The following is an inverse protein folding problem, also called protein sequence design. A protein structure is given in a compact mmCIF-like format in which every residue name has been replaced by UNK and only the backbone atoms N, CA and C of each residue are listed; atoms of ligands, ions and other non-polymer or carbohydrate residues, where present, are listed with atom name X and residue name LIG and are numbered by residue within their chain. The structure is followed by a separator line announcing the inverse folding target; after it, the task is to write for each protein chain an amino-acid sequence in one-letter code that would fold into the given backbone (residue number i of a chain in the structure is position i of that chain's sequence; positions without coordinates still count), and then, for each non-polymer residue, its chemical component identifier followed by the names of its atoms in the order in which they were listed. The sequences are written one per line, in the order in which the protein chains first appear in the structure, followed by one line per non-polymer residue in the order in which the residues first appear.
data_IF_087120664939
#
_entry.id   IF_087120664939
#
_cell.length_a   1.000
_cell.length_b   1.000
_cell.length_c   1.000
_cell.angle_alpha   90.00
_cell.angle_beta   90.00
_cell.angle_gamma   90.00
#
_symmetry.space_group_name_H-M   'P 1'
#
loop_
_entity.id
_entity.type
_entity.pdbx_description
1 polymer ?
#
# COMPACT_ATOMS: atom_id res chain seq x y z
N UNK A 1 -21.41 -2.68 39.21
CA UNK A 1 -20.01 -1.96 40.43
C UNK A 1 -19.99 -2.50 41.27
N UNK A 2 -18.68 -2.96 41.94
CA UNK A 2 -18.11 -3.43 42.95
C UNK A 2 -18.37 -2.24 44.09
N UNK A 3 -18.10 -0.98 43.73
CA UNK A 3 -18.47 -0.15 44.60
C UNK A 3 -16.94 0.54 45.75
N UNK A 4 -15.76 0.21 45.09
CA UNK A 4 -14.71 -0.09 45.06
C UNK A 4 -13.53 1.19 44.04
N UNK A 5 -12.75 2.02 45.00
CA UNK A 5 -11.48 2.80 44.15
C UNK A 5 -12.38 4.33 44.71
N UNK A 6 -11.92 5.17 43.64
CA UNK A 6 -12.82 6.81 43.99
C UNK A 6 -13.94 7.33 44.08
N UNK A 7 -15.15 6.17 43.27
CA UNK A 7 -16.53 6.58 43.42
C UNK A 7 -16.56 5.73 44.52
N UNK A 8 -16.36 4.10 45.11
CA UNK A 8 -16.51 3.90 45.96
C UNK A 8 -16.17 4.65 47.55
N UNK A 9 -15.10 5.92 47.15
CA UNK A 9 -15.32 6.77 48.46
C UNK A 9 -16.02 7.48 48.53
N UNK A 10 -16.60 8.15 47.15
CA UNK A 10 -17.93 9.17 47.61
C UNK A 10 -19.13 8.38 48.11
N UNK A 11 -19.56 7.18 47.55
CA UNK A 11 -20.59 6.68 47.69
C UNK A 11 -20.56 6.01 49.48
N UNK A 12 -19.49 5.30 49.63
CA UNK A 12 -19.70 5.64 51.42
C UNK A 12 -18.99 6.53 52.31
N UNK A 13 -19.72 7.21 51.36
CA UNK A 13 -19.18 9.03 52.50
C UNK A 13 -17.41 9.35 53.09
N UNK A 14 -16.64 8.56 52.30
CA UNK A 14 -15.53 8.67 52.83
C UNK A 14 -14.78 10.05 52.27
N UNK A 15 -15.28 10.60 51.30
CA UNK A 15 -15.08 11.84 50.14
C UNK A 15 -16.27 12.50 50.17
N UNK A 16 -15.88 14.00 49.65
CA UNK A 16 -17.05 14.87 49.99
C UNK A 16 -17.04 14.81 48.21
N UNK A 17 -15.72 15.21 47.42
CA UNK A 17 -15.72 15.12 45.60
C UNK A 17 -14.70 14.51 45.43
N UNK A 18 -14.61 14.32 43.87
CA UNK A 18 -13.72 13.40 43.52
C UNK A 18 -13.28 14.09 42.17
N UNK A 19 -11.87 14.12 41.74
CA UNK A 19 -11.33 15.37 40.28
C UNK A 19 -10.43 13.86 40.03
N UNK A 20 -10.88 13.40 38.99
CA UNK A 20 -10.12 13.09 37.71
C UNK A 20 -10.67 12.66 36.55
N UNK A 21 -9.72 11.51 35.96
CA UNK A 21 -9.82 11.43 34.39
C UNK A 21 -11.42 10.43 34.35
N UNK A 22 -12.58 10.76 34.56
CA UNK A 22 -13.88 9.72 35.11
C UNK A 22 -14.60 10.40 33.70
N UNK A 23 -15.31 8.95 33.07
CA UNK A 23 -16.42 9.26 32.13
C UNK A 23 -18.12 9.58 32.80
N UNK A 24 -18.44 10.16 32.39
CA UNK A 24 -20.15 10.09 32.09
C UNK A 24 -20.89 9.16 31.92
N UNK A 25 -20.75 8.08 32.74
CA UNK A 25 -21.96 6.54 32.41
C UNK A 25 -23.16 6.97 32.99
N UNK A 26 -23.90 6.03 32.53
CA UNK A 26 -25.14 5.99 32.70
C UNK A 26 -25.20 5.37 34.49
N UNK A 27 -24.45 4.08 34.41
CA UNK A 27 -24.70 3.72 35.63
C UNK A 27 -24.06 4.56 36.77
N UNK A 28 -23.06 5.00 36.53
CA UNK A 28 -22.60 6.26 37.84
C UNK A 28 -23.42 7.43 38.07
N UNK A 29 -24.33 7.84 37.23
CA UNK A 29 -25.06 8.98 37.28
C UNK A 29 -26.02 8.64 37.64
N UNK A 30 -26.65 7.36 38.06
CA UNK A 30 -27.68 6.87 38.32
C UNK A 30 -27.25 6.92 39.99
N UNK A 31 -26.35 7.19 40.83
CA UNK A 31 -26.02 6.72 41.97
C UNK A 31 -25.23 8.07 42.73
N UNK A 32 -24.49 9.29 41.49
CA UNK A 32 -23.78 10.23 42.05
C UNK A 32 -24.23 11.34 40.58
N UNK A 33 -24.10 12.76 41.69
CA UNK A 33 -24.05 14.07 40.61
C UNK A 33 -22.62 13.98 40.23
N UNK A 34 -23.08 14.66 38.54
CA UNK A 34 -21.78 14.52 37.69
C UNK A 34 -21.61 16.02 37.55
N UNK A 35 -20.72 16.99 37.32
CA UNK A 35 -20.82 18.05 36.74
C UNK A 35 -20.93 18.04 35.54
N UNK A 36 -20.95 19.27 34.63
CA UNK A 36 -21.03 19.59 33.46
C UNK A 36 -19.35 18.89 33.02
N UNK A 37 -19.44 18.46 31.76
CA UNK A 37 -18.49 17.92 31.44
C UNK A 37 -17.16 18.88 30.86
N UNK A 38 -16.07 18.19 31.82
CA UNK A 38 -14.85 19.32 31.18
C UNK A 38 -14.20 19.41 29.34
N UNK A 39 -14.43 17.86 29.22
CA UNK A 39 -13.74 17.63 28.33
C UNK A 39 -14.54 16.51 27.24
N UNK A 40 -14.60 16.83 26.45
CA UNK A 40 -15.02 15.34 24.90
C UNK A 40 -14.17 14.24 24.60
N UNK A 41 -14.02 13.08 24.98
CA UNK A 41 -13.01 12.38 25.14
C UNK A 41 -13.60 10.82 23.98
N UNK A 42 -12.96 10.14 23.11
CA UNK A 42 -13.18 8.87 22.72
C UNK A 42 -12.23 8.11 22.77
N UNK A 43 -12.71 6.44 22.72
CA UNK A 43 -12.08 5.69 22.76
C UNK A 43 -11.30 5.10 21.40
N UNK A 44 -10.09 5.28 20.98
CA UNK A 44 -9.70 4.44 20.03
C UNK A 44 -8.84 3.43 19.78
N UNK A 45 -8.37 2.30 19.19
CA UNK A 45 -7.62 0.90 19.07
C UNK A 45 -6.77 1.89 18.32
N UNK A 46 -5.52 1.78 18.30
CA UNK A 46 -3.93 1.84 17.86
C UNK A 46 -4.03 -0.03 17.40
N UNK A 47 -3.63 0.02 16.30
CA UNK A 47 -3.53 -0.97 15.55
C UNK A 47 -2.01 -0.82 15.11
N UNK A 48 -1.06 -2.57 14.97
CA UNK A 48 0.06 -2.55 14.16
C UNK A 48 0.39 -1.84 13.20
N UNK A 49 1.19 -1.17 12.70
CA UNK A 49 1.30 -0.58 11.23
C UNK A 49 1.61 -1.99 10.35
N UNK A 50 1.17 -1.92 9.05
CA UNK A 50 0.88 -2.76 7.64
C UNK A 50 2.37 -2.81 7.75
N UNK A 51 2.63 -4.16 7.09
CA UNK A 51 4.07 -4.87 6.73
C UNK A 51 4.05 -3.83 4.81
N UNK A 52 5.01 -3.76 4.44
CA UNK A 52 5.56 -3.66 3.15
C UNK A 52 5.43 -4.90 2.28
N UNK A 53 4.67 -5.11 1.53
CA UNK A 53 4.86 -6.17 0.14
C UNK A 53 5.79 -5.91 -0.64
N UNK A 54 6.90 -6.94 -0.72
CA UNK A 54 7.48 -6.80 -1.76
C UNK A 54 6.91 -7.76 -2.82
N UNK A 55 6.81 -7.31 -4.10
CA UNK A 55 6.46 -8.36 -5.05
C UNK A 55 7.83 -8.76 -6.07
N UNK A 56 8.23 -9.83 -6.59
CA UNK A 56 8.80 -10.01 -7.97
C UNK A 56 8.20 -9.31 -8.78
N UNK A 57 6.45 -9.11 -8.96
CA UNK A 57 6.44 -8.63 -10.33
C UNK A 57 5.99 -6.68 -10.17
N UNK A 58 6.64 -6.40 -9.08
CA UNK A 58 6.97 -4.69 -9.06
C UNK A 58 7.68 -4.48 -10.72
N UNK A 59 8.27 -5.09 -11.18
CA UNK A 59 8.87 -3.99 -12.71
C UNK A 59 7.63 -4.03 -13.83
N UNK A 60 6.67 -5.34 -13.57
CA UNK A 60 5.92 -5.71 -14.88
C UNK A 60 4.63 -4.54 -14.22
N UNK A 61 4.59 -4.32 -13.19
CA UNK A 61 3.12 -3.63 -12.48
C UNK A 61 3.26 -2.24 -13.47
N UNK A 62 4.03 -1.17 -13.35
CA UNK A 62 4.10 -0.08 -14.36
C UNK A 62 3.15 0.09 -15.41
N UNK A 63 2.58 -1.00 -16.33
CA UNK A 63 1.57 -1.04 -17.05
C UNK A 63 0.58 -2.03 -17.25
N UNK A 64 -0.71 -1.84 -17.52
CA UNK A 64 -1.88 -2.62 -17.66
C UNK A 64 -1.46 -3.41 -18.66
N UNK A 65 -1.94 -4.71 -18.98
CA UNK A 65 -1.76 -6.07 -19.78
C UNK A 65 -2.31 -5.43 -21.10
N UNK A 66 -3.12 -4.23 -21.42
CA UNK A 66 -3.51 -3.96 -22.33
C UNK A 66 -2.64 -3.06 -23.26
N UNK A 67 -1.69 -2.68 -22.35
CA UNK A 67 -0.57 -1.79 -22.56
C UNK A 67 0.78 -2.60 -23.11
N UNK A 68 1.10 -3.20 -22.39
CA UNK A 68 1.95 -4.54 -22.39
C UNK A 68 1.70 -5.25 -23.68
N UNK A 69 0.87 -5.52 -24.51
CA UNK A 69 0.09 -6.11 -25.44
C UNK A 69 0.21 -5.26 -26.99
N UNK A 70 -0.04 -3.67 -25.99
CA UNK A 70 0.22 -2.57 -27.64
C UNK A 70 1.78 -2.26 -27.94
N UNK A 71 3.00 -2.68 -26.63
CA UNK A 71 4.25 -2.11 -26.99
C UNK A 71 4.78 -3.72 -27.87
N UNK A 72 4.03 -4.98 -27.29
CA UNK A 72 4.53 -5.77 -28.18
C UNK A 72 4.41 -6.44 -29.65
N UNK A 73 2.70 -5.56 -29.76
CA UNK A 73 2.33 -5.00 -31.35
C UNK A 73 3.45 -4.43 -32.09
N UNK A 74 3.80 -2.89 -31.75
CA UNK A 74 4.15 -2.23 -31.85
C UNK A 74 5.85 -2.41 -32.38
N UNK A 75 6.49 -3.62 -31.40
CA UNK A 75 7.78 -3.84 -31.60
C UNK A 75 7.56 -5.09 -33.00
N UNK A 76 6.83 -5.64 -32.80
CA UNK A 76 6.16 -6.57 -33.86
C UNK A 76 6.22 -5.86 -35.30
N UNK A 77 5.06 -4.39 -35.28
CA UNK A 77 5.08 -3.83 -36.88
C UNK A 77 6.54 -3.05 -37.73
N UNK A 78 7.50 -2.79 -36.20
CA UNK A 78 8.86 -1.88 -36.48
C UNK A 78 9.63 -2.90 -36.77
N UNK A 79 9.38 -4.24 -36.24
CA UNK A 79 10.38 -5.57 -37.04
C UNK A 79 9.78 -5.83 -38.30
N UNK A 80 8.87 -5.73 -38.73
CA UNK A 80 8.27 -6.05 -39.68
C UNK A 80 8.90 -4.73 -40.82
N UNK A 81 8.51 -3.58 -40.36
CA UNK A 81 8.82 -2.44 -41.45
C UNK A 81 10.49 -2.43 -41.41
N UNK A 82 11.10 -2.57 -40.53
CA UNK A 82 12.38 -3.05 -40.83
C UNK A 82 12.88 -3.90 -41.80
N UNK A 83 12.29 -4.69 -41.61
CA UNK A 83 12.83 -6.12 -42.75
C UNK A 83 12.10 -5.92 -43.82
N UNK A 84 10.93 -4.99 -43.91
CA UNK A 84 11.04 -4.35 -45.63
C UNK A 84 11.57 -3.54 -45.88
N UNK A 85 12.17 -2.39 -45.09
CA UNK A 85 12.78 -1.58 -45.48
C UNK A 85 14.57 -1.73 -45.79
N UNK A 86 15.26 -3.13 -44.89
CA UNK A 86 16.48 -3.38 -45.34
C UNK A 86 16.19 -4.18 -46.73
N UNK A 87 15.04 -4.81 -47.17
CA UNK A 87 14.87 -5.61 -48.31
C UNK A 87 14.74 -5.34 -49.70
N UNK A 88 13.70 -3.67 -49.45
CA UNK A 88 13.80 -2.58 -50.72
C UNK A 88 15.19 -2.20 -51.18
N UNK A 89 15.71 -1.67 -49.85
CA UNK A 89 17.05 -1.14 -49.90
C UNK A 89 18.27 -2.19 -50.58
N UNK A 90 18.17 -3.43 -50.14
CA UNK A 90 18.98 -4.81 -50.84
C UNK A 90 18.54 -4.82 -52.53
N UNK A 91 17.51 -4.61 -52.86
CA UNK A 91 16.92 -4.63 -53.81
C UNK A 91 17.11 -3.54 -54.94
N UNK A 92 17.70 -2.19 -54.79
CA UNK A 92 17.38 -0.70 -55.04
C UNK A 92 18.98 -0.86 -55.34
N UNK A 93 20.11 -1.18 -54.26
CA UNK A 93 20.88 -0.52 -53.77
C UNK A 93 22.11 -1.42 -53.91
N UNK A 94 21.99 -3.22 -54.10
CA UNK A 94 22.61 -3.89 -53.77
C UNK A 94 23.09 -4.88 -55.29
N UNK A 95 23.81 -5.42 -55.55
CA UNK A 95 23.79 -5.90 -57.07
C UNK A 95 23.26 -7.44 -56.80
N UNK A 96 22.82 -8.05 -57.96
CA UNK A 96 21.41 -9.37 -57.47
C UNK A 96 22.56 -10.51 -56.80
N UNK A 97 24.37 -10.78 -57.37
CA UNK A 97 25.24 -11.85 -56.81
C UNK A 97 25.13 -11.46 -55.46
N UNK A 98 24.97 -10.03 -54.51
CA UNK A 98 25.70 -10.02 -53.14
C UNK A 98 24.08 -9.67 -52.25
N UNK A 99 23.49 -10.09 -52.88
CA UNK A 99 21.63 -9.85 -51.78
C UNK A 99 21.71 -10.87 -50.86
N UNK A 100 21.41 -10.64 -49.73
CA UNK A 100 21.38 -11.35 -48.70
C UNK A 100 19.87 -12.59 -48.67
N UNK A 101 20.37 -13.56 -48.32
CA UNK A 101 18.42 -14.45 -47.94
C UNK A 101 17.54 -13.48 -47.04
N UNK A 102 16.35 -13.85 -47.10
CA UNK A 102 15.08 -13.79 -45.98
C UNK A 102 15.39 -13.54 -44.68
N UNK A 103 15.88 -15.24 -44.36
CA UNK A 103 16.75 -15.16 -42.91
C UNK A 103 17.16 -14.18 -42.46
N UNK A 104 18.48 -13.97 -43.19
CA UNK A 104 19.60 -13.13 -42.79
C UNK A 104 18.84 -11.30 -42.39
N UNK A 105 17.87 -11.30 -43.32
CA UNK A 105 16.89 -9.98 -42.97
C UNK A 105 16.53 -9.72 -42.10
N UNK A 106 15.35 -11.10 -41.65
CA UNK A 106 14.59 -11.28 -40.55
C UNK A 106 15.69 -10.89 -39.25
N UNK A 107 16.73 -11.69 -39.24
CA UNK A 107 17.61 -11.60 -38.27
C UNK A 107 17.90 -10.46 -37.81
N UNK A 108 18.29 -9.76 -38.97
CA UNK A 108 18.56 -8.29 -38.94
C UNK A 108 18.10 -7.20 -38.19
N UNK A 109 16.85 -7.01 -38.81
CA UNK A 109 15.57 -6.43 -38.37
C UNK A 109 15.34 -6.94 -37.05
N UNK A 110 14.72 -8.05 -36.12
CA UNK A 110 14.70 -8.50 -35.37
C UNK A 110 15.94 -7.77 -34.21
N UNK A 111 17.05 -8.53 -34.40
CA UNK A 111 18.24 -7.60 -33.54
C UNK A 111 18.08 -6.13 -33.81
N UNK A 112 18.03 -5.69 -34.66
CA UNK A 112 18.50 -4.06 -34.71
C UNK A 112 16.66 -3.86 -34.21
N UNK A 113 15.47 -4.19 -33.91
CA UNK A 113 14.26 -3.34 -33.16
C UNK A 113 14.48 -3.70 -31.46
N UNK A 114 15.32 -4.94 -31.21
CA UNK A 114 15.22 -5.45 -30.13
C UNK A 114 16.76 -4.20 -29.74
N UNK A 115 17.93 -3.92 -30.38
CA UNK A 115 18.83 -3.05 -30.14
C UNK A 115 18.03 -1.91 -29.65
N UNK A 116 17.38 -0.99 -30.90
CA UNK A 116 16.92 0.01 -30.46
C UNK A 116 15.99 -0.12 -29.61
N UNK A 117 15.01 -0.50 -28.94
CA UNK A 117 14.46 -1.20 -27.71
C UNK A 117 14.76 -0.58 -26.28
N UNK A 118 16.32 -1.19 -26.45
CA UNK A 118 16.63 -1.16 -25.30
C UNK A 118 18.21 -0.27 -25.40
N UNK A 119 17.69 0.72 -26.07
CA UNK A 119 18.49 1.53 -26.59
C UNK A 119 20.14 1.32 -26.97
N UNK A 120 20.26 0.51 -27.12
CA UNK A 120 21.95 0.53 -27.96
C UNK A 120 21.96 0.50 -29.24
N UNK A 121 22.96 1.03 -29.63
CA UNK A 121 23.61 1.29 -30.59
C UNK A 121 24.00 0.41 -31.71
N UNK A 122 23.77 -0.42 -33.11
CA UNK A 122 24.37 -1.53 -33.64
C UNK A 122 24.76 -0.63 -34.96
N UNK A 123 25.96 -1.25 -35.96
CA UNK A 123 26.44 -1.40 -36.82
C UNK A 123 26.18 -1.51 -37.87
N UNK A 124 24.87 -0.51 -38.26
CA UNK A 124 23.60 -0.69 -39.64
C UNK A 124 23.86 0.09 -40.34
N UNK A 125 24.77 -0.36 -41.54
CA UNK A 125 24.90 0.10 -42.95
C UNK A 125 23.92 0.55 -43.48
N UNK A 126 22.92 1.76 -43.06
CA UNK A 126 21.95 2.20 -43.61
C UNK A 126 22.43 3.55 -44.87
N UNK A 127 22.34 2.48 -46.19
CA UNK A 127 22.52 3.66 -47.28
C UNK A 127 21.72 4.58 -47.76
N UNK A 128 20.33 4.18 -47.93
CA UNK A 128 19.38 5.49 -48.29
C UNK A 128 19.12 6.08 -46.94
N UNK A 129 18.67 7.45 -47.27
CA UNK A 129 18.04 8.69 -46.31
C UNK A 129 16.77 7.83 -45.61
N UNK A 130 16.13 7.22 -46.19
CA UNK A 130 14.63 6.61 -46.15
C UNK A 130 14.73 5.69 -44.76
N UNK A 131 15.78 5.05 -45.30
CA UNK A 131 16.00 3.73 -44.01
C UNK A 131 16.74 4.40 -42.67
N UNK A 132 17.67 5.26 -43.28
CA UNK A 132 17.97 6.07 -41.50
C UNK A 132 16.99 7.16 -40.92
N UNK A 133 15.92 7.79 -41.52
CA UNK A 133 14.97 8.34 -40.75
C UNK A 133 13.67 7.63 -40.41
N UNK A 134 13.58 6.40 -41.18
CA UNK A 134 12.81 4.95 -40.16
C UNK A 134 13.67 4.60 -38.79
N UNK A 135 14.41 4.35 -39.24
CA UNK A 135 15.64 4.14 -38.33
C UNK A 135 15.48 5.25 -36.77
N UNK A 136 15.61 6.33 -37.15
CA UNK A 136 16.10 7.42 -36.10
C UNK A 136 13.93 7.95 -35.64
N UNK A 137 13.13 7.11 -36.33
CA UNK A 137 11.50 7.25 -36.20
C UNK A 137 11.31 6.25 -34.90
N UNK A 138 11.65 4.98 -35.27
CA UNK A 138 11.76 4.04 -34.21
C UNK A 138 12.54 4.13 -32.84
N UNK A 139 13.88 4.76 -33.14
CA UNK A 139 14.58 4.91 -32.11
C UNK A 139 13.94 5.74 -31.08
N UNK A 140 13.20 7.05 -31.97
CA UNK A 140 12.09 7.95 -31.13
C UNK A 140 11.44 7.80 -30.29
N UNK A 141 10.63 6.18 -30.93
CA UNK A 141 9.17 5.81 -30.39
C UNK A 141 9.77 4.92 -29.25
N UNK A 142 10.79 4.15 -29.60
CA UNK A 142 11.59 3.11 -28.29
C UNK A 142 12.23 4.30 -27.20
N UNK A 143 12.41 5.23 -27.16
CA UNK A 143 13.29 6.28 -26.45
C UNK A 143 11.73 6.53 -25.77
N UNK A 144 10.51 7.25 -26.34
CA UNK A 144 9.63 7.18 -25.48
C UNK A 144 8.98 5.90 -24.53
N UNK A 145 8.57 5.15 -25.13
CA UNK A 145 8.17 4.16 -24.43
C UNK A 145 9.49 3.64 -23.33
N UNK A 146 10.16 3.72 -23.33
CA UNK A 146 11.04 3.64 -22.31
C UNK A 146 11.31 4.50 -21.48
N UNK A 147 11.58 5.89 -21.37
CA UNK A 147 11.06 6.88 -20.83
C UNK A 147 10.35 6.83 -19.77
N UNK A 148 8.76 6.50 -20.22
CA UNK A 148 7.76 6.28 -19.54
C UNK A 148 7.59 5.16 -18.30
N UNK A 149 8.09 3.87 -19.17
CA UNK A 149 7.96 2.92 -18.33
C UNK A 149 9.50 3.13 -17.30
N UNK A 150 10.42 3.90 -17.22
CA UNK A 150 11.19 4.29 -16.21
C UNK A 150 10.20 5.56 -15.47
N UNK A 151 9.53 6.23 -15.83
CA UNK A 151 8.81 7.30 -15.32
C UNK A 151 7.74 6.38 -14.14
N UNK A 152 7.10 5.17 -15.01
CA UNK A 152 5.99 4.79 -13.69
C UNK A 152 6.59 3.59 -13.03
N UNK A 153 7.88 3.19 -13.22
CA UNK A 153 8.44 2.46 -12.34
C UNK A 153 9.03 3.17 -11.35
N UNK A 154 9.50 4.28 -11.10
CA UNK A 154 9.94 5.58 -10.35
C UNK A 154 9.12 5.61 -9.65
N UNK A 155 7.75 5.95 -10.09
CA UNK A 155 6.50 6.32 -9.59
C UNK A 155 6.25 5.38 -8.46
N UNK A 156 6.03 3.59 -8.78
CA UNK A 156 5.77 2.75 -8.26
C UNK A 156 7.06 2.69 -6.86
N UNK A 157 8.19 2.57 -7.24
CA UNK A 157 8.98 2.63 -6.10
C UNK A 157 8.98 3.62 -5.22
N UNK A 158 8.55 4.45 -5.53
CA UNK A 158 8.11 6.24 -4.09
C UNK A 158 7.02 5.65 -3.09
N UNK A 159 6.12 4.76 -3.67
CA UNK A 159 5.01 4.29 -2.97
C UNK A 159 5.12 3.12 -2.37
N UNK A 160 5.82 2.87 -1.75
CA UNK A 160 5.51 1.27 -1.10
C UNK A 160 4.47 0.86 -0.47
N UNK A 161 3.86 -0.24 -1.64
CA UNK A 161 2.69 -1.30 -1.62
C UNK A 161 2.19 -1.88 -0.04
N UNK A 162 1.43 -1.44 0.70
CA UNK A 162 1.57 -1.75 2.32
C UNK A 162 0.62 -2.65 1.84
N UNK A 163 0.40 -3.77 3.08
CA UNK A 163 -0.57 -4.96 3.72
C UNK A 163 -2.03 -4.29 3.74
N UNK A 164 -3.11 -4.92 3.99
CA UNK A 164 -3.96 -3.91 4.43
C UNK A 164 -4.24 -3.74 6.21
N UNK A 165 -4.57 -3.03 6.08
CA UNK A 165 -4.16 -2.46 7.53
C UNK A 165 -5.43 -2.82 8.43
N UNK A 166 -5.83 -3.35 9.70
CA UNK A 166 -6.74 -3.83 10.41
C UNK A 166 -7.41 -2.54 11.21
N UNK A 167 -7.73 -1.19 10.39
CA UNK A 167 -7.88 0.11 10.83
C UNK A 167 -9.64 0.81 10.77
N UNK A 168 -10.46 -0.66 10.35
CA UNK A 168 -11.97 -0.47 10.66
C UNK A 168 -12.25 -1.75 11.07
N UNK A 169 -13.40 -1.11 12.14
CA UNK A 169 -13.90 -2.30 12.97
C UNK A 169 -14.01 -3.76 11.72
N UNK A 170 -14.92 -3.72 11.05
CA UNK A 170 -15.08 -4.79 10.20
C UNK A 170 -13.39 -5.66 9.71
N UNK A 171 -12.61 -5.01 9.72
CA UNK A 171 -11.36 -5.40 9.36
C UNK A 171 -10.56 -5.66 10.57
N UNK A 172 -10.73 -5.23 11.23
CA UNK A 172 -10.64 -5.87 12.82
C UNK A 172 -11.00 -6.85 13.18
N UNK A 173 -12.25 -7.27 12.63
CA UNK A 173 -13.21 -9.10 13.12
C UNK A 173 -12.01 -9.51 12.15
N UNK A 174 -12.02 -9.43 10.67
CA UNK A 174 -11.72 -10.07 9.35
C UNK A 174 -10.26 -10.67 10.18
N UNK A 175 -9.24 -9.66 10.32
CA UNK A 175 -8.11 -10.26 11.03
C UNK A 175 -7.77 -11.33 12.44
N UNK A 176 -9.34 -10.99 12.68
CA UNK A 176 -9.35 -11.49 13.95
C UNK A 176 -8.18 -10.94 14.91
N UNK A 177 -8.05 -9.68 14.89
CA UNK A 177 -6.98 -8.91 15.81
C UNK A 177 -7.27 -9.08 17.37
N UNK A 178 -6.12 -9.26 18.25
CA UNK A 178 -6.24 -9.39 19.26
C UNK A 178 -5.75 -7.98 19.55
N UNK A 179 -6.79 -7.56 20.65
CA UNK A 179 -6.68 -5.96 21.16
C UNK A 179 -6.73 -6.34 22.97
N UNK A 180 -5.87 -5.13 23.60
CA UNK A 180 -5.85 -5.38 25.22
C UNK A 180 -6.48 -3.72 25.47
N UNK A 181 -6.52 -3.82 26.54
CA UNK A 181 -6.42 -2.26 27.68
C UNK A 181 -6.23 -3.13 28.99
N UNK A 182 -6.05 -2.06 29.98
CA UNK A 182 -5.57 -2.40 31.36
C UNK A 182 -6.94 -2.19 32.16
N UNK A 183 -7.44 -2.15 31.69
CA UNK A 183 -9.03 -2.18 32.48
C UNK A 183 -10.32 -2.25 31.64
N UNK A 184 -11.27 -3.05 32.43
CA UNK A 184 -12.76 -3.60 32.04
C UNK A 184 -13.28 -2.54 31.23
N UNK A 185 -13.32 -1.11 32.01
CA UNK A 185 -13.64 0.43 31.78
C UNK A 185 -13.36 0.69 30.05
N UNK A 186 -12.10 0.36 29.46
CA UNK A 186 -12.64 0.78 28.00
C UNK A 186 -13.40 -0.10 26.98
N UNK A 187 -14.11 -1.10 27.86
CA UNK A 187 -15.44 -1.59 26.97
C UNK A 187 -17.03 -1.64 27.58
N UNK A 188 -16.83 -0.85 28.52
CA UNK A 188 -17.71 -0.68 29.33
C UNK A 188 -18.97 -0.56 28.16
N UNK A 189 -18.94 0.81 27.73
CA UNK A 189 -19.75 1.18 26.83
C UNK A 189 -20.31 0.54 25.80
N UNK A 190 -19.98 -0.90 25.14
CA UNK A 190 -19.62 -1.66 24.38
C UNK A 190 -20.35 -3.04 24.54
N UNK A 191 -19.84 -3.21 26.06
CA UNK A 191 -20.50 -4.63 26.30
C UNK A 191 -21.80 -5.26 26.50
N UNK A 192 -22.76 -4.12 26.46
CA UNK A 192 -23.99 -4.18 26.16
C UNK A 192 -24.66 -4.39 24.97
N UNK A 193 -24.04 -4.53 24.11
CA UNK A 193 -24.43 -4.20 22.63
C UNK A 193 -24.49 -5.42 22.25
N UNK A 194 -26.08 -5.39 21.70
CA UNK A 194 -26.27 -6.71 21.01
C UNK A 194 -26.08 -7.18 19.72
N UNK A 195 -25.04 -6.23 19.11
CA UNK A 195 -24.56 -6.53 17.91
C UNK A 195 -23.64 -7.56 17.71
N UNK A 196 -23.85 -8.49 16.60
CA UNK A 196 -22.60 -9.74 16.46
C UNK A 196 -21.59 -9.39 16.00
N UNK A 197 -21.30 -8.28 15.22
CA UNK A 197 -19.86 -7.94 15.73
C UNK A 197 -19.04 -7.31 16.69
N UNK A 198 -19.85 -6.37 17.12
CA UNK A 198 -19.32 -5.85 19.35
C UNK A 198 -19.23 -7.04 19.54
N UNK A 199 -19.55 -8.24 19.57
CA UNK A 199 -19.84 -9.46 20.50
C UNK A 199 -18.37 -9.95 20.01
N UNK A 200 -18.15 -10.30 18.66
CA UNK A 200 -17.01 -10.55 18.16
C UNK A 200 -15.54 -9.78 18.49
N UNK A 201 -15.74 -8.82 18.29
CA UNK A 201 -14.32 -8.26 18.69
C UNK A 201 -13.99 -8.02 20.24
N UNK A 202 -15.31 -7.82 20.69
CA UNK A 202 -15.31 -8.59 22.27
C UNK A 202 -14.31 -9.39 22.70
N UNK A 203 -14.49 -11.34 22.11
CA UNK A 203 -14.18 -11.88 22.14
C UNK A 203 -12.66 -11.90 22.04
N UNK A 204 -12.11 -10.98 21.18
CA UNK A 204 -10.63 -10.97 21.09
C UNK A 204 -10.00 -9.68 21.79
N UNK A 205 -10.49 -9.27 22.87
CA UNK A 205 -10.15 -8.10 23.58
C UNK A 205 -9.87 -8.94 24.90
N UNK A 206 -8.48 -8.87 25.63
CA UNK A 206 -7.88 -9.25 26.85
C UNK A 206 -6.98 -7.91 27.48
N UNK A 207 -7.57 -8.49 28.90
CA UNK A 207 -7.21 -7.53 30.06
C UNK A 207 -5.97 -7.61 30.65
N UNK A 208 -4.52 -7.06 30.43
CA UNK A 208 -3.23 -6.84 31.00
C UNK A 208 -2.68 -5.89 31.86
N UNK A 209 -1.98 -5.73 32.95
CA UNK A 209 -1.02 -5.09 33.39
C UNK A 209 -0.54 -4.04 32.89
N UNK A 210 -0.49 -2.56 33.12
CA UNK A 210 0.27 -1.49 32.69
C UNK A 210 1.79 -2.02 32.40
N UNK A 211 2.70 -2.76 33.09
CA UNK A 211 3.71 -3.34 33.09
C UNK A 211 3.48 -4.16 31.64
N UNK A 212 2.94 -5.31 31.19
CA UNK A 212 2.54 -6.28 30.40
C UNK A 212 2.32 -5.63 29.18
N UNK A 213 1.11 -4.44 29.56
CA UNK A 213 1.08 -3.53 27.64
C UNK A 213 2.16 -3.05 27.39
N UNK A 214 2.85 -2.55 28.67
CA UNK A 214 4.50 -1.66 28.02
C UNK A 214 5.42 -2.56 27.64
N UNK A 215 5.57 -3.97 27.67
CA UNK A 215 6.15 -4.86 27.50
C UNK A 215 5.60 -5.46 25.85
N UNK A 216 4.59 -5.74 25.33
CA UNK A 216 3.83 -6.13 24.14
C UNK A 216 4.22 -5.11 23.36
N UNK A 217 3.80 -3.21 23.79
CA UNK A 217 4.03 -2.65 22.77
C UNK A 217 5.43 -2.41 22.38
N UNK A 218 6.12 -2.27 23.46
CA UNK A 218 7.99 -2.67 22.67
C UNK A 218 7.84 -3.34 21.66
N UNK A 219 7.86 -5.07 21.96
CA UNK A 219 7.74 -6.04 21.74
C UNK A 219 7.23 -6.27 20.29
N UNK A 220 8.21 -5.95 18.68
CA UNK A 220 7.87 -5.63 17.63
C UNK A 220 7.23 -7.06 17.16
N UNK A 221 7.94 -8.18 16.84
CA UNK A 221 6.81 -9.52 16.99
C UNK A 221 5.04 -9.60 17.37
N UNK A 222 4.98 -8.82 18.08
CA UNK A 222 3.72 -9.32 18.75
C UNK A 222 2.55 -8.09 18.11
N UNK A 223 1.63 -8.30 17.45
CA UNK A 223 1.26 -7.93 16.62
C UNK A 223 -0.39 -7.64 17.46
N UNK A 224 -0.64 -6.67 18.59
CA UNK A 224 -1.69 -6.52 19.13
C UNK A 224 -2.52 -5.23 18.62
N UNK A 225 -3.68 -4.79 19.02
CA UNK A 225 -4.15 -3.59 19.20
C UNK A 225 -4.11 -3.21 20.45
N UNK A 226 -3.52 -1.85 21.06
CA UNK A 226 -3.99 -1.22 22.10
C UNK A 226 -4.78 -0.11 22.05
N UNK A 227 -5.88 -0.13 23.13
CA UNK A 227 -6.63 0.60 23.73
C UNK A 227 -6.19 1.90 23.99
N UNK A 228 -6.31 3.19 23.52
CA UNK A 228 -6.26 4.38 23.56
C UNK A 228 -7.60 5.58 23.78
N UNK A 229 -6.94 6.41 24.93
CA UNK A 229 -7.72 7.97 24.53
C UNK A 229 -7.76 8.98 23.96
N UNK A 230 -8.69 9.34 23.03
CA UNK A 230 -8.58 10.18 22.15
C UNK A 230 -9.24 11.77 22.61
N UNK A 231 -7.95 12.26 23.25
CA UNK A 231 -7.97 13.59 23.74
C UNK A 231 -8.42 15.02 22.71
N UNK A 232 -9.69 15.96 22.55
CA UNK A 232 -10.07 17.13 21.62
C UNK A 232 -8.58 17.80 20.66
N UNK A 233 -7.43 18.18 21.82
CA UNK A 233 -6.49 18.86 21.59
C UNK A 233 -5.20 18.17 20.83
N UNK A 234 -5.89 16.92 20.67
CA UNK A 234 -4.22 16.13 19.80
C UNK A 234 -3.45 15.73 21.02
N UNK A 235 -2.57 14.57 20.86
CA UNK A 235 -1.66 13.78 21.48
C UNK A 235 -0.70 14.56 21.43
N UNK A 236 -0.28 15.76 22.28
CA UNK A 236 0.86 15.94 22.94
C UNK A 236 2.25 15.05 23.14
N UNK A 237 3.07 14.44 22.24
CA UNK A 237 4.24 13.82 22.14
C UNK A 237 5.19 15.10 22.60
N UNK A 238 5.24 15.10 23.83
CA UNK A 238 6.87 15.51 24.12
C UNK A 238 7.50 14.30 24.57
#
# INVERSE_FOLDING_TARGET
MSGDGALGMLINRKADICIGAMYSWYEDYTYLDLSMYLVRSGITCLVPAPLRLTSWYLPLEPFKETLWAAILLCLCAEATGLVLAFKSEQALYVLPSYREGWWTCISFGVCTTFKLFISQSGNSKAYSLTVRVLLFACFLNDLIITSIYGGGLASILTIPSLDEAADTVPRLRFHRLQWAANSEAWVSAIRASDEALVKDILYNFHIYSDDELLRLAQDQHVRIGFTVERLPFGNNNN
#
